data_IF_089313743840
#
_entry.id   IF_089313743840
#
_cell.length_a   1.000
_cell.length_b   1.000
_cell.length_c   1.000
_cell.angle_alpha   90.00
_cell.angle_beta   90.00
_cell.angle_gamma   90.00
#
_symmetry.space_group_name_H-M   'P 1'
#
loop_
_entity.id
_entity.type
_entity.pdbx_description
1 polymer ?
#
# COMPACT_ATOMS: atom_id res chain seq x y z
N UNK A 1 -10.15 2.63 -33.76
CA UNK A 1 -8.90 2.40 -34.46
C UNK A 1 -8.57 1.26 -33.71
N UNK A 2 -8.09 0.30 -34.18
CA UNK A 2 -7.55 -1.32 -33.79
C UNK A 2 -6.67 -1.12 -33.13
N UNK A 3 -7.05 -1.65 -31.90
CA UNK A 3 -5.81 -2.16 -30.82
C UNK A 3 -4.99 -3.27 -31.20
N UNK A 4 -3.95 -3.51 -31.58
CA UNK A 4 -2.94 -4.68 -31.65
C UNK A 4 -2.83 -5.15 -31.04
N UNK A 5 -3.34 -6.66 -30.53
CA UNK A 5 -3.11 -7.11 -29.43
C UNK A 5 -1.16 -7.35 -29.29
N UNK A 6 -1.70 -6.20 -28.20
CA UNK A 6 0.31 -6.59 -27.57
C UNK A 6 0.86 -7.71 -26.56
N UNK A 7 0.83 -8.84 -27.14
CA UNK A 7 1.98 -10.21 -26.16
C UNK A 7 3.14 -10.10 -25.47
N UNK A 8 2.74 -9.08 -24.13
CA UNK A 8 3.84 -8.18 -23.65
C UNK A 8 4.38 -9.63 -22.17
N UNK A 9 5.52 -10.20 -22.28
CA UNK A 9 6.19 -11.02 -21.67
C UNK A 9 6.85 -9.65 -20.23
N UNK A 10 5.78 -10.47 -19.04
CA UNK A 10 6.77 -9.79 -17.99
C UNK A 10 7.43 -10.85 -17.26
N UNK A 11 8.50 -9.32 -17.08
CA UNK A 11 10.01 -10.45 -16.57
C UNK A 11 10.08 -10.04 -14.89
N UNK A 12 9.80 -11.04 -13.83
CA UNK A 12 9.73 -10.30 -12.98
C UNK A 12 11.49 -11.02 -12.22
N UNK A 13 12.11 -10.37 -12.09
CA UNK A 13 13.41 -11.34 -11.20
C UNK A 13 13.80 -11.11 -10.01
N UNK A 14 13.38 -11.95 -8.80
CA UNK A 14 13.37 -11.22 -7.60
C UNK A 14 15.02 -11.98 -7.25
N UNK A 15 15.63 -12.00 -6.78
CA UNK A 15 17.40 -11.98 -6.35
C UNK A 15 17.71 -12.27 -4.40
N UNK A 16 17.28 -13.24 -4.69
CA UNK A 16 17.70 -14.11 -3.29
C UNK A 16 19.14 -14.61 -3.07
N UNK A 17 19.67 -14.78 -2.16
CA UNK A 17 20.87 -15.36 -1.21
C UNK A 17 21.34 -16.37 -2.15
N UNK A 18 19.97 -17.09 -2.76
CA UNK A 18 20.68 -18.33 -3.32
C UNK A 18 20.58 -18.62 -4.57
N UNK A 19 20.44 -17.20 -5.58
CA UNK A 19 20.65 -16.91 -7.18
C UNK A 19 19.35 -16.58 -7.70
N UNK A 20 19.37 -15.45 -8.95
CA UNK A 20 18.28 -14.98 -9.49
C UNK A 20 16.90 -16.58 -9.93
N UNK A 21 16.15 -15.75 -9.73
CA UNK A 21 15.33 -16.54 -9.89
C UNK A 21 13.64 -15.65 -11.01
N UNK A 22 14.01 -15.98 -11.97
CA UNK A 22 13.07 -15.54 -13.08
C UNK A 22 11.65 -16.34 -13.18
N UNK A 23 10.91 -15.33 -13.40
CA UNK A 23 9.65 -16.20 -13.03
C UNK A 23 8.77 -15.45 -14.26
N UNK A 24 8.69 -16.44 -15.45
CA UNK A 24 7.85 -16.16 -16.24
C UNK A 24 6.22 -16.40 -16.42
N UNK A 25 5.45 -15.05 -16.42
CA UNK A 25 4.07 -14.97 -16.10
C UNK A 25 3.60 -14.68 -17.95
N UNK A 26 2.91 -15.67 -18.16
CA UNK A 26 1.83 -15.64 -19.23
C UNK A 26 1.00 -14.73 -19.30
N UNK A 27 0.71 -13.61 -19.72
CA UNK A 27 -0.47 -12.70 -19.36
C UNK A 27 -1.45 -12.84 -20.90
N UNK A 28 -2.20 -14.21 -20.68
CA UNK A 28 -3.22 -13.83 -21.61
C UNK A 28 -4.26 -13.06 -20.98
N UNK A 29 -4.29 -12.05 -22.06
CA UNK A 29 -5.34 -10.84 -21.91
C UNK A 29 -6.59 -11.56 -22.32
N UNK A 30 -7.44 -11.44 -21.37
CA UNK A 30 -8.48 -12.25 -20.95
C UNK A 30 -9.65 -11.21 -21.99
N UNK A 31 -9.93 -11.19 -23.28
CA UNK A 31 -11.22 -10.83 -23.74
C UNK A 31 -12.50 -10.74 -23.33
N UNK A 32 -13.05 -9.53 -22.76
CA UNK A 32 -14.51 -10.11 -22.70
C UNK A 32 -15.50 -10.67 -23.37
N UNK A 33 -15.05 -10.73 -25.03
CA UNK A 33 -15.90 -11.10 -25.83
C UNK A 33 -15.11 -12.49 -26.36
N UNK A 34 -16.04 -13.71 -26.86
CA UNK A 34 -15.65 -14.86 -27.47
C UNK A 34 -15.05 -14.55 -28.49
N UNK A 35 -13.54 -15.63 -28.68
CA UNK A 35 -12.73 -14.92 -29.77
C UNK A 35 -13.51 -15.58 -31.20
N UNK A 36 -13.26 -14.42 -32.21
CA UNK A 36 -13.92 -14.33 -33.47
C UNK A 36 -13.61 -15.72 -34.45
N UNK A 37 -12.89 -16.85 -33.77
CA UNK A 37 -13.04 -18.22 -34.54
C UNK A 37 -14.28 -18.88 -34.18
N UNK A 38 -14.66 -19.03 -32.96
CA UNK A 38 -15.85 -19.33 -32.07
C UNK A 38 -16.76 -18.72 -32.83
N UNK A 39 -17.02 -17.68 -33.02
CA UNK A 39 -18.46 -16.46 -33.25
C UNK A 39 -18.39 -16.83 -34.77
N UNK A 40 -17.66 -17.45 -35.85
CA UNK A 40 -17.65 -18.06 -36.73
C UNK A 40 -17.94 -19.39 -37.14
N UNK A 41 -17.55 -19.92 -36.41
CA UNK A 41 -18.21 -21.53 -36.58
C UNK A 41 -19.78 -21.65 -35.72
N UNK A 42 -20.38 -20.87 -34.85
CA UNK A 42 -21.47 -20.59 -34.37
C UNK A 42 -22.26 -20.09 -35.42
N UNK A 43 -21.67 -18.99 -36.56
CA UNK A 43 -22.74 -18.58 -37.45
C UNK A 43 -22.97 -19.49 -38.80
N UNK A 44 -21.67 -20.71 -38.73
CA UNK A 44 -21.82 -21.83 -40.13
C UNK A 44 -23.36 -22.46 -39.40
N UNK A 45 -23.69 -22.86 -37.78
CA UNK A 45 -24.43 -23.57 -37.55
C UNK A 45 -26.05 -22.74 -37.82
N UNK A 46 -25.92 -21.79 -37.00
CA UNK A 46 -27.05 -20.69 -37.38
C UNK A 46 -26.93 -19.17 -37.19
N UNK A 47 -27.21 -17.74 -37.87
CA UNK A 47 -26.58 -16.77 -36.85
C UNK A 47 -27.05 -16.15 -35.62
N UNK A 48 -28.51 -17.27 -35.36
CA UNK A 48 -29.38 -16.48 -34.00
C UNK A 48 -28.49 -17.17 -33.09
N UNK A 49 -27.47 -17.95 -32.61
CA UNK A 49 -26.49 -18.34 -32.02
C UNK A 49 -25.49 -16.92 -31.47
N UNK A 50 -25.06 -16.77 -32.61
CA UNK A 50 -23.95 -15.94 -32.60
C UNK A 50 -24.65 -14.58 -31.78
N UNK A 51 -25.70 -14.04 -32.05
CA UNK A 51 -26.54 -12.85 -31.68
C UNK A 51 -26.88 -13.37 -29.78
N UNK A 52 -27.54 -14.54 -29.70
CA UNK A 52 -27.43 -14.93 -28.31
C UNK A 52 -25.88 -14.72 -27.83
N UNK A 53 -24.69 -15.62 -27.83
CA UNK A 53 -23.61 -15.48 -27.04
C UNK A 53 -23.18 -13.64 -26.79
N UNK A 54 -23.29 -13.18 -28.04
CA UNK A 54 -23.15 -11.51 -28.02
C UNK A 54 -23.74 -11.31 -26.86
N UNK A 55 -25.19 -11.22 -26.77
CA UNK A 55 -26.10 -10.59 -25.77
C UNK A 55 -25.79 -11.10 -24.29
N UNK A 56 -25.54 -12.03 -24.13
CA UNK A 56 -24.65 -12.83 -22.61
C UNK A 56 -23.85 -12.39 -22.46
N UNK A 57 -22.89 -12.63 -23.19
CA UNK A 57 -21.60 -11.63 -23.05
C UNK A 57 -21.40 -10.20 -22.54
N UNK A 58 -22.76 -9.65 -23.14
CA UNK A 58 -22.88 -7.88 -23.71
C UNK A 58 -23.37 -7.80 -21.60
N UNK A 59 -24.70 -8.54 -21.44
CA UNK A 59 -25.08 -8.63 -19.81
C UNK A 59 -23.98 -8.79 -19.03
N UNK A 60 -23.31 -9.61 -18.84
CA UNK A 60 -22.20 -10.06 -18.38
C UNK A 60 -21.27 -9.23 -18.21
N UNK A 61 -20.84 -8.23 -19.00
CA UNK A 61 -19.82 -7.15 -18.98
C UNK A 61 -20.53 -5.96 -18.34
N UNK A 62 -21.63 -5.39 -18.29
CA UNK A 62 -22.72 -5.04 -17.92
C UNK A 62 -22.65 -5.10 -16.34
N UNK A 63 -22.97 -6.53 -15.78
CA UNK A 63 -22.65 -6.36 -14.36
C UNK A 63 -21.96 -6.42 -13.30
N UNK A 64 -20.38 -6.83 -14.61
CA UNK A 64 -19.40 -6.66 -14.25
C UNK A 64 -19.29 -5.32 -14.06
N UNK A 65 -19.25 -4.30 -14.48
CA UNK A 65 -19.46 -2.81 -14.28
C UNK A 65 -20.13 -2.69 -13.48
N UNK A 66 -21.58 -2.66 -12.61
CA UNK A 66 -21.84 -2.48 -12.04
C UNK A 66 -21.31 -2.83 -10.92
N UNK A 67 -21.21 -4.11 -10.38
CA UNK A 67 -20.39 -4.92 -9.21
C UNK A 67 -19.25 -4.33 -8.99
N UNK A 68 -18.70 -3.66 -10.10
CA UNK A 68 -16.68 -2.58 -10.05
C UNK A 68 -17.20 -1.47 -9.41
N UNK A 69 -18.22 -0.47 -9.57
CA UNK A 69 -18.66 0.37 -9.09
C UNK A 69 -19.28 0.73 -7.79
N UNK A 70 -19.79 -0.32 -7.50
CA UNK A 70 -20.36 -0.33 -5.90
C UNK A 70 -18.76 -0.95 -5.02
N UNK A 71 -17.88 -1.15 -5.40
CA UNK A 71 -16.73 -1.82 -5.11
C UNK A 71 -15.89 -1.20 -4.88
N UNK A 72 -15.44 -0.02 -5.96
CA UNK A 72 -14.63 1.60 -6.23
C UNK A 72 -15.56 2.08 -5.34
N UNK A 73 -17.15 2.16 -4.84
CA UNK A 73 -17.43 3.37 -3.94
C UNK A 73 -17.44 2.87 -2.61
N UNK A 74 -17.51 1.39 -2.15
CA UNK A 74 -16.60 0.83 -1.30
C UNK A 74 -15.61 0.76 -0.63
N UNK A 75 -14.42 0.70 -1.44
CA UNK A 75 -13.09 0.79 -1.78
C UNK A 75 -12.33 2.15 -0.95
N UNK A 76 -13.41 3.05 -1.91
CA UNK A 76 -13.32 4.82 -1.62
C UNK A 76 -13.39 5.20 -0.01
N UNK A 77 -14.69 4.32 0.25
CA UNK A 77 -15.47 4.90 1.72
C UNK A 77 -14.12 4.39 2.47
N UNK A 78 -13.42 3.16 2.53
CA UNK A 78 -12.79 2.58 4.08
C UNK A 78 -11.40 3.32 3.70
N UNK A 79 -11.00 3.63 2.48
CA UNK A 79 -9.91 4.48 2.28
C UNK A 79 -10.01 5.54 2.45
N UNK A 80 -10.64 6.21 2.41
CA UNK A 80 -11.45 7.25 3.48
C UNK A 80 -11.58 7.47 5.44
N UNK A 81 -11.42 6.58 5.53
CA UNK A 81 -11.91 6.36 6.71
C UNK A 81 -10.54 5.98 7.34
N UNK A 82 -9.74 4.82 6.71
CA UNK A 82 -8.57 4.61 6.96
C UNK A 82 -7.51 6.59 7.24
N UNK A 83 -7.24 7.03 6.02
CA UNK A 83 -6.72 8.23 5.69
C UNK A 83 -7.02 9.33 6.91
N UNK A 84 -8.20 9.50 7.49
CA UNK A 84 -8.56 10.11 8.56
C UNK A 84 -8.24 9.69 10.01
N UNK A 85 -8.30 8.13 10.45
CA UNK A 85 -7.40 8.12 11.57
C UNK A 85 -5.56 7.92 11.17
N UNK A 86 -5.25 8.25 9.88
CA UNK A 86 -3.74 8.38 9.77
C UNK A 86 -3.44 9.59 10.04
N UNK A 87 -4.13 10.75 9.64
CA UNK A 87 -4.20 12.22 9.70
C UNK A 87 -4.06 12.38 11.34
N UNK A 88 -5.30 11.76 11.86
CA UNK A 88 -5.21 11.84 13.71
C UNK A 88 -4.01 11.37 14.15
N UNK A 89 -3.27 10.21 13.69
CA UNK A 89 -2.06 9.66 14.51
C UNK A 89 -0.88 10.27 13.79
N UNK A 90 -1.07 10.70 12.79
CA UNK A 90 0.63 11.77 12.64
C UNK A 90 0.52 13.44 13.23
N UNK A 91 -0.81 13.90 13.46
CA UNK A 91 -0.83 15.29 14.23
C UNK A 91 -0.57 14.83 15.63
N UNK A 92 -0.76 13.77 16.29
CA UNK A 92 -0.22 13.71 17.59
C UNK A 92 0.79 12.69 17.69
N UNK A 93 1.65 12.40 16.51
CA UNK A 93 2.66 11.81 16.45
C UNK A 93 3.70 13.09 16.26
N UNK A 94 3.20 13.55 15.31
CA UNK A 94 4.29 15.32 15.26
C UNK A 94 4.27 16.25 16.39
N UNK A 95 3.35 16.59 16.86
CA UNK A 95 3.25 17.03 18.59
C UNK A 95 4.09 16.36 19.49
N UNK A 96 4.06 14.69 19.45
CA UNK A 96 5.16 14.24 20.63
C UNK A 96 6.40 14.08 20.12
N UNK A 97 6.83 14.64 18.72
CA UNK A 97 8.48 14.82 18.41
C UNK A 97 8.59 16.24 18.76
N UNK A 98 7.98 17.44 18.81
CA UNK A 98 8.08 18.54 19.23
C UNK A 98 8.20 18.26 21.04
N UNK A 99 7.34 17.37 21.80
CA UNK A 99 7.97 17.65 23.64
C UNK A 99 9.26 16.50 22.96
N UNK A 100 9.53 15.97 22.71
CA UNK A 100 10.48 15.00 22.98
C UNK A 100 12.05 16.24 22.59
N UNK A 101 11.46 17.17 21.44
CA UNK A 101 12.69 17.87 21.05
C UNK A 101 13.00 18.82 22.31
N UNK A 102 11.92 19.76 22.90
CA UNK A 102 11.77 20.58 23.85
C UNK A 102 12.57 20.25 25.13
N UNK A 103 11.99 18.77 25.60
CA UNK A 103 12.41 17.97 26.40
C UNK A 103 14.01 17.94 26.54
N UNK A 104 14.66 17.42 25.54
CA UNK A 104 15.84 16.78 24.83
C UNK A 104 16.69 18.22 25.29
N UNK A 105 16.57 19.65 24.21
CA UNK A 105 16.92 21.05 24.78
C UNK A 105 17.14 21.32 25.97
N UNK A 106 15.92 21.06 26.99
CA UNK A 106 16.11 21.52 28.42
C UNK A 106 17.30 20.87 29.26
N UNK A 107 16.76 19.27 29.15
CA UNK A 107 17.95 18.74 29.85
C UNK A 107 19.50 19.13 29.32
N UNK A 108 20.02 19.28 28.23
CA UNK A 108 20.63 19.67 27.51
C UNK A 108 21.43 21.21 28.19
N UNK A 109 20.59 22.11 28.40
CA UNK A 109 20.96 23.31 29.24
C UNK A 109 21.09 22.49 30.57
N UNK A 110 19.95 21.92 31.43
CA UNK A 110 20.28 21.49 32.56
C UNK A 110 21.92 20.83 32.69
N UNK A 111 22.33 20.34 31.89
CA UNK A 111 23.66 19.49 31.55
C UNK A 111 25.00 20.42 32.03
N UNK A 112 24.62 21.37 31.21
CA UNK A 112 25.66 22.69 30.64
C UNK A 112 25.67 23.46 31.92
N UNK A 113 24.71 23.87 32.77
CA UNK A 113 24.47 24.43 33.83
C UNK A 113 25.49 23.57 34.59
N UNK A 114 24.58 22.58 34.87
CA UNK A 114 25.87 21.75 35.71
C UNK A 114 26.99 21.87 36.08
N UNK A 115 27.23 21.51 34.68
CA UNK A 115 28.90 21.66 34.33
C UNK A 115 29.71 22.63 34.89
N UNK A 116 28.71 23.73 34.68
CA UNK A 116 29.47 24.97 35.02
C UNK A 116 29.59 25.51 36.36
N UNK A 117 28.88 24.76 36.97
CA UNK A 117 28.67 25.00 38.21
C UNK A 117 29.33 24.02 39.49
N UNK A 118 30.18 23.02 38.37
CA UNK A 118 30.90 21.94 39.06
C UNK A 118 30.30 20.39 39.39
N UNK A 119 28.63 20.73 39.00
CA UNK A 119 27.81 19.47 39.28
C UNK A 119 28.37 18.38 38.42
N UNK A 120 29.03 17.39 38.20
CA UNK A 120 29.26 16.44 37.16
C UNK A 120 28.81 15.32 37.77
N UNK A 121 28.07 14.73 38.38
CA UNK A 121 26.90 13.76 38.68
C UNK A 121 26.02 14.29 38.00
N UNK A 122 25.41 15.65 38.31
CA UNK A 122 24.15 16.19 37.90
C UNK A 122 24.26 16.29 36.14
N UNK A 123 25.20 16.54 35.32
CA UNK A 123 25.84 16.96 34.22
C UNK A 123 25.77 15.32 33.64
N UNK A 124 26.45 14.25 34.41
CA UNK A 124 26.29 13.03 33.97
C UNK A 124 25.00 12.46 33.87
N UNK A 125 23.83 12.43 34.88
CA UNK A 125 22.58 12.14 34.65
C UNK A 125 21.93 12.75 33.70
N UNK A 126 21.96 14.01 33.08
CA UNK A 126 21.18 14.52 32.51
C UNK A 126 21.39 14.28 31.20
N UNK A 127 22.83 13.58 30.94
CA UNK A 127 23.20 13.11 29.34
C UNK A 127 22.94 12.25 29.50
N UNK A 128 22.78 11.15 30.23
CA UNK A 128 22.23 9.59 30.21
C UNK A 128 20.71 9.45 30.07
N UNK A 129 20.00 10.81 30.39
CA UNK A 129 18.48 10.68 30.22
C UNK A 129 18.30 11.21 28.44
N UNK A 130 19.37 11.86 28.47
CA UNK A 130 19.54 12.57 26.58
C UNK A 130 19.21 10.93 25.81
N UNK A 131 20.55 9.92 26.18
CA UNK A 131 20.61 9.11 25.63
C UNK A 131 19.80 8.44 25.66
N UNK A 132 18.83 7.82 26.81
CA UNK A 132 18.01 7.12 27.03
C UNK A 132 16.52 8.08 26.11
N UNK A 133 16.22 8.65 26.24
CA UNK A 133 15.51 9.14 25.42
C UNK A 133 15.16 8.93 23.68
N UNK A 134 16.92 9.34 22.95
CA UNK A 134 17.30 9.04 21.74
C UNK A 134 16.91 7.48 21.78
N UNK A 135 17.52 6.37 22.40
CA UNK A 135 17.51 5.47 21.78
C UNK A 135 15.86 4.96 22.00
N UNK A 136 15.03 5.23 22.60
CA UNK A 136 13.00 5.10 22.64
C UNK A 136 13.11 5.78 21.10
N UNK A 137 13.32 6.72 21.24
CA UNK A 137 13.55 7.41 19.68
C UNK A 137 13.33 6.66 18.25
N UNK A 138 14.51 6.08 18.69
CA UNK A 138 14.99 5.48 17.21
C UNK A 138 14.46 4.09 17.39
N UNK A 139 14.21 3.37 18.45
CA UNK A 139 13.53 1.98 18.54
C UNK A 139 12.09 2.13 18.29
N UNK A 140 11.38 3.51 18.24
CA UNK A 140 9.91 3.35 18.42
C UNK A 140 9.35 2.88 16.48
N UNK A 141 9.02 1.83 16.69
CA UNK A 141 8.36 1.28 15.60
C UNK A 141 7.39 1.83 15.10
N UNK A 142 7.45 2.36 14.11
CA UNK A 142 5.61 3.06 13.61
C UNK A 142 4.92 2.20 14.07
N UNK A 143 3.56 2.54 14.08
CA UNK A 143 2.54 0.90 14.12
C UNK A 143 1.95 0.82 12.62
N UNK A 144 2.59 -0.79 12.51
CA UNK A 144 2.06 -1.12 11.00
C UNK A 144 0.46 -1.60 11.33
N UNK A 145 0.14 -0.67 10.53
CA UNK A 145 -1.38 -0.78 10.28
C UNK A 145 -1.70 -1.79 9.54
N UNK A 146 -1.30 -2.90 9.79
CA UNK A 146 -1.80 -4.59 9.19
C UNK A 146 -3.23 -4.43 9.16
N UNK A 147 -4.13 -4.45 7.86
CA UNK A 147 -5.13 -3.89 7.07
C UNK A 147 -5.33 -6.04 8.12
N UNK A 148 -6.24 -5.52 9.37
CA UNK A 148 -7.22 -6.58 9.80
C UNK A 148 -7.68 -8.08 8.34
N UNK A 149 -7.02 -8.53 7.78
CA UNK A 149 -7.13 -9.98 7.63
C UNK A 149 -8.37 -10.17 8.04
N UNK A 150 -9.91 -10.23 7.86
CA UNK A 150 -10.45 -10.85 8.34
C UNK A 150 -11.11 -12.19 7.41
N UNK A 151 -10.30 -13.42 7.48
CA UNK A 151 -10.69 -14.34 7.10
C UNK A 151 -12.16 -15.25 7.67
#
# INVERSE_FOLDING_TARGET
MSQKQRKGTRVSSTQDERGLQTQFEHIEEYSPYPPAEFLHELNKIDPKYVEQVMSMAKAEQEQRHRLQDSQIAEIQRVNGALIEMDKQNLSLTGRGQWFGLALGVGLLVIAGVALHYGHAVVAGIAISAIVGILIVYVLRQQPKNSPANNQ
#
